data_IF_910938125464
#
_entry.id   IF_910938125464
#
_cell.length_a   1.000
_cell.length_b   1.000
_cell.length_c   1.000
_cell.angle_alpha   90.00
_cell.angle_beta   90.00
_cell.angle_gamma   90.00
#
_symmetry.space_group_name_H-M   'P 1'
#
loop_
_entity.id
_entity.type
_entity.pdbx_description
1 polymer ?
#
# COMPACT_ATOMS: atom_id res chain seq x y z
N UNK A 1 -17.00 -17.35 6.20
CA UNK A 1 -15.92 -16.61 5.79
C UNK A 1 -15.94 -15.22 5.64
N UNK A 2 -15.21 -14.40 6.30
CA UNK A 2 -16.18 -13.32 6.37
C UNK A 2 -15.00 -12.54 5.51
N UNK A 3 -15.05 -12.40 4.07
CA UNK A 3 -14.49 -11.70 3.16
C UNK A 3 -13.30 -10.93 3.84
N UNK A 4 -11.94 -10.97 3.12
CA UNK A 4 -11.46 -10.00 3.21
C UNK A 4 -11.82 -9.00 1.97
N UNK A 5 -11.83 -7.79 1.99
CA UNK A 5 -12.16 -6.75 0.98
C UNK A 5 -10.62 -6.65 0.72
N UNK A 6 -10.53 -6.67 -0.55
CA UNK A 6 -9.07 -6.12 -1.46
C UNK A 6 -9.29 -4.98 -2.03
N UNK A 7 -8.61 -4.32 -1.83
CA UNK A 7 -8.69 -2.73 -2.71
C UNK A 7 -8.12 -2.10 -3.51
N UNK A 8 -6.90 -2.96 -3.59
CA UNK A 8 -5.93 -2.52 -4.21
C UNK A 8 -4.88 -3.98 -4.46
N UNK A 9 -4.54 -4.15 -5.91
CA UNK A 9 -3.51 -5.58 -5.69
C UNK A 9 -2.35 -4.43 -6.94
N UNK A 10 -0.96 -5.03 -6.87
CA UNK A 10 0.14 -4.63 -7.51
C UNK A 10 0.68 -6.09 -7.90
N UNK A 11 1.40 -6.27 -9.24
CA UNK A 11 2.29 -7.14 -9.98
C UNK A 11 3.41 -6.49 -9.84
N UNK A 12 4.87 -7.24 -9.57
CA UNK A 12 5.88 -7.15 -10.01
C UNK A 12 6.45 -8.30 -10.51
N UNK A 13 7.60 -8.57 -11.25
CA UNK A 13 8.64 -9.31 -11.65
C UNK A 13 8.63 -10.80 -11.33
N UNK A 14 8.63 -12.06 -11.49
CA UNK A 14 9.35 -12.94 -10.46
C UNK A 14 7.75 -13.22 -9.80
N UNK A 15 7.11 -12.98 -9.41
CA UNK A 15 5.34 -13.39 -9.02
C UNK A 15 5.61 -13.12 -7.72
N UNK A 16 6.01 -11.63 -7.76
CA UNK A 16 6.24 -10.88 -6.68
C UNK A 16 4.53 -9.79 -6.39
N UNK A 17 3.83 -9.81 -5.66
CA UNK A 17 2.64 -9.76 -5.54
C UNK A 17 2.58 -8.39 -4.57
N UNK A 18 1.48 -7.13 -4.47
CA UNK A 18 1.50 -6.22 -3.46
C UNK A 18 0.00 -6.50 -3.07
N UNK A 19 -0.68 -6.34 -2.35
CA UNK A 19 -2.24 -6.60 -1.88
C UNK A 19 -2.36 -5.33 -0.92
N UNK A 20 -3.13 -4.53 -0.95
CA UNK A 20 -3.90 -3.57 -0.09
C UNK A 20 -4.94 -4.20 0.38
N UNK A 21 -5.32 -4.18 1.80
CA UNK A 21 -6.77 -4.83 2.28
C UNK A 21 -7.40 -3.47 3.14
N UNK A 22 -8.47 -4.02 3.46
CA UNK A 22 -9.55 -3.15 4.41
C UNK A 22 -10.58 -3.45 5.37
N UNK A 23 -10.40 -4.22 6.29
CA UNK A 23 -11.49 -4.56 6.86
C UNK A 23 -11.15 -5.45 8.40
N UNK A 24 -12.12 -5.31 9.44
CA UNK A 24 -11.76 -5.19 11.15
C UNK A 24 -11.02 -5.94 11.46
N UNK A 25 -10.04 -6.12 11.82
CA UNK A 25 -8.51 -6.82 12.00
C UNK A 25 -7.50 -7.11 11.17
N UNK A 26 -7.39 -7.14 9.55
CA UNK A 26 -6.92 -7.44 8.35
C UNK A 26 -6.59 -6.11 7.79
N UNK A 27 -6.65 -5.49 7.64
CA UNK A 27 -6.08 -3.88 7.12
C UNK A 27 -5.06 -4.20 7.17
N UNK A 28 -4.25 -3.67 5.75
CA UNK A 28 -2.77 -3.31 5.64
C UNK A 28 -2.61 -3.65 4.51
N UNK A 29 -1.19 -4.00 4.16
CA UNK A 29 -0.64 -4.55 3.23
C UNK A 29 0.25 -5.51 3.27
N UNK A 30 -0.24 -6.70 2.49
CA UNK A 30 -0.07 -8.02 2.18
C UNK A 30 1.19 -8.14 0.83
N UNK A 31 2.34 -9.16 1.15
CA UNK A 31 2.96 -9.09 -0.01
C UNK A 31 3.63 -10.77 -0.44
N UNK A 32 4.03 -11.04 -1.23
CA UNK A 32 4.13 -12.53 -1.84
C UNK A 32 5.52 -12.18 -2.58
N UNK A 33 6.36 -13.37 -2.73
CA UNK A 33 7.68 -13.38 -3.73
C UNK A 33 7.26 -14.70 -4.89
N UNK A 34 5.88 -15.67 -4.50
CA UNK A 34 5.72 -17.13 -4.80
C UNK A 34 4.52 -17.04 -5.51
N UNK A 35 3.88 -15.91 -6.57
CA UNK A 35 2.82 -16.04 -6.86
C UNK A 35 1.39 -16.05 -6.05
N UNK A 36 1.61 -15.69 -5.08
CA UNK A 36 0.89 -15.46 -3.90
C UNK A 36 0.11 -17.10 -3.34
N UNK A 37 1.57 -17.96 -3.51
CA UNK A 37 1.17 -19.10 -2.81
C UNK A 37 1.65 -18.83 -1.26
N UNK A 38 1.82 -18.08 -0.64
CA UNK A 38 2.75 -17.56 0.78
C UNK A 38 2.40 -15.91 0.75
N UNK A 39 1.64 -15.62 1.36
CA UNK A 39 1.98 -13.97 1.95
C UNK A 39 1.98 -13.78 3.35
N UNK A 40 2.97 -12.68 3.19
CA UNK A 40 3.32 -12.06 4.28
C UNK A 40 2.48 -10.65 4.59
N UNK A 41 1.90 -10.19 5.60
CA UNK A 41 1.59 -9.03 5.95
C UNK A 41 2.49 -8.48 6.59
N UNK A 42 3.40 -6.97 5.93
CA UNK A 42 4.33 -6.17 5.88
C UNK A 42 4.05 -4.81 6.20
N UNK A 43 2.74 -4.44 6.52
CA UNK A 43 2.31 -2.99 7.22
C UNK A 43 0.83 -3.73 8.00
N UNK A 44 0.62 -3.41 9.39
CA UNK A 44 -0.19 -4.14 10.17
C UNK A 44 -0.65 -3.54 11.20
N UNK A 45 -0.74 -1.97 10.94
CA UNK A 45 -0.97 -0.47 12.13
C UNK A 45 -2.80 -0.26 11.78
N UNK A 46 -3.53 -0.97 11.46
CA UNK A 46 -4.79 -1.14 11.11
C UNK A 46 -5.37 -0.26 10.09
N UNK A 47 -4.65 0.05 9.16
CA UNK A 47 -4.45 1.24 8.27
C UNK A 47 -5.75 0.47 7.06
N UNK A 48 -6.51 1.37 6.81
CA UNK A 48 -7.48 1.16 5.75
C UNK A 48 -6.22 1.10 4.08
N UNK A 49 -5.57 0.57 3.83
CA UNK A 49 -5.10 0.49 1.99
C UNK A 49 -5.29 0.16 1.02
N UNK A 50 -5.94 1.40 0.80
CA UNK A 50 -6.79 1.78 -0.34
C UNK A 50 -6.00 1.63 -1.57
N UNK A 51 -4.76 1.98 -1.72
CA UNK A 51 -3.82 1.84 -3.02
C UNK A 51 -2.34 1.40 -2.55
N UNK A 52 -2.15 0.51 -3.72
CA UNK A 52 -0.86 -0.16 -3.25
C UNK A 52 0.00 -0.24 -4.54
N UNK A 53 1.40 0.06 -4.58
CA UNK A 53 1.83 -0.17 -6.19
C UNK A 53 3.42 -0.09 -5.26
N UNK A 54 3.98 -0.88 -6.99
CA UNK A 54 5.54 -1.06 -6.86
C UNK A 54 6.14 0.32 -7.97
N UNK A 55 6.97 0.84 -6.90
CA UNK A 55 7.76 1.20 -7.84
C UNK A 55 9.27 1.11 -7.67
N UNK A 56 10.03 1.79 -8.58
CA UNK A 56 11.51 1.41 -8.64
C UNK A 56 12.15 1.38 -7.63
N UNK A 57 11.84 1.82 -6.35
CA UNK A 57 12.67 2.03 -5.07
C UNK A 57 11.98 1.72 -4.18
N UNK A 58 11.07 0.76 -4.28
CA UNK A 58 10.32 -0.28 -3.40
C UNK A 58 8.88 0.14 -3.32
N UNK A 59 8.14 -0.24 -2.30
CA UNK A 59 6.57 -0.32 -1.80
C UNK A 59 5.96 0.80 -2.05
N UNK A 60 4.98 1.61 -2.60
CA UNK A 60 4.40 2.81 -2.19
C UNK A 60 2.72 2.25 -1.82
N UNK A 61 2.37 3.12 -0.88
CA UNK A 61 1.33 2.57 0.32
C UNK A 61 0.47 3.51 0.28
N UNK A 62 -0.88 3.86 0.24
CA UNK A 62 -1.77 5.02 0.16
C UNK A 62 -2.75 4.89 1.19
N UNK A 63 -3.00 5.24 1.77
CA UNK A 63 -4.14 5.13 2.70
C UNK A 63 -5.53 6.03 3.14
N UNK A 64 -6.57 5.14 3.24
CA UNK A 64 -8.19 5.90 3.28
C UNK A 64 -8.33 6.39 4.63
N UNK A 65 -8.15 7.53 5.02
CA UNK A 65 -7.96 8.05 6.08
C UNK A 65 -8.37 9.85 6.35
N UNK A 66 -9.93 9.63 6.91
CA UNK A 66 -10.13 11.29 7.36
C UNK A 66 -9.67 11.74 8.85
N UNK A 67 -8.78 10.75 9.90
CA UNK A 67 -7.96 10.74 10.61
C UNK A 67 -6.82 12.18 10.04
N UNK A 68 -6.97 13.32 11.04
CA UNK A 68 -5.83 14.35 10.37
C UNK A 68 -4.28 14.00 10.71
N UNK A 69 -4.57 12.91 11.82
CA UNK A 69 -3.13 13.22 12.35
C UNK A 69 -2.20 11.34 11.46
N UNK A 70 -2.94 10.43 10.17
CA UNK A 70 -2.62 9.61 9.67
C UNK A 70 -1.98 9.81 8.54
N UNK A 71 -1.07 8.89 7.94
CA UNK A 71 -0.13 9.49 6.91
C UNK A 71 -1.03 8.76 5.93
N UNK A 72 -1.11 9.66 4.60
CA UNK A 72 -1.50 9.31 3.31
C UNK A 72 -1.20 8.54 2.38
N UNK A 73 0.59 8.66 2.76
CA UNK A 73 1.30 7.78 1.95
C UNK A 73 2.48 7.19 2.95
N UNK A 74 2.50 6.16 2.72
CA UNK A 74 3.94 5.65 3.05
C UNK A 74 4.43 4.76 2.08
N UNK A 75 6.26 4.62 2.59
CA UNK A 75 7.48 4.13 1.38
C UNK A 75 8.52 3.26 2.37
N UNK A 76 8.15 2.11 1.82
CA UNK A 76 9.25 1.10 1.95
C UNK A 76 9.91 0.60 0.78
N UNK A 77 11.77 0.69 1.43
CA UNK A 77 12.53 0.54 0.63
C UNK A 77 13.38 -0.76 0.85
N UNK A 78 12.37 -1.85 1.59
CA UNK A 78 13.13 -2.93 1.97
C UNK A 78 12.24 -4.36 2.19
N UNK A 79 11.26 -4.16 1.24
CA UNK A 79 10.56 -5.11 1.32
C UNK A 79 9.37 -5.20 2.46
N UNK A 80 8.96 -3.67 2.87
CA UNK A 80 8.02 -3.56 3.75
C UNK A 80 8.41 -4.17 5.12
N UNK A 81 10.07 -3.91 6.02
CA UNK A 81 10.36 -4.26 6.57
C UNK A 81 10.12 -3.02 8.09
N UNK A 82 10.50 -1.95 7.20
CA UNK A 82 11.10 -0.39 7.66
C UNK A 82 9.47 0.53 6.36
N UNK A 83 9.07 1.25 7.10
CA UNK A 83 8.36 2.57 6.19
C UNK A 83 8.58 3.98 6.93
N UNK A 84 8.46 4.61 5.76
CA UNK A 84 9.15 5.85 5.96
C UNK A 84 7.96 6.64 5.54
N UNK A 85 7.56 7.80 6.21
CA UNK A 85 6.00 8.61 5.81
C UNK A 85 6.09 10.17 4.97
N UNK A 86 5.51 10.13 4.29
CA UNK A 86 5.52 10.99 3.34
C UNK A 86 5.32 12.77 3.74
N UNK A 87 4.67 12.71 5.22
CA UNK A 87 4.24 13.70 5.67
C UNK A 87 2.75 14.52 5.07
N UNK A 88 2.25 14.11 3.97
CA UNK A 88 1.00 13.97 3.58
C UNK A 88 -0.36 13.60 4.25
N UNK A 89 -0.79 14.19 4.79
CA UNK A 89 -1.79 14.26 6.02
C UNK A 89 -3.02 14.45 5.65
N UNK A 90 -4.06 13.93 6.19
CA UNK A 90 -5.86 14.39 5.73
C UNK A 90 -6.12 14.46 4.06
N UNK A 91 -6.04 13.38 3.66
CA UNK A 91 -5.72 13.35 2.16
C UNK A 91 -6.39 11.58 1.40
N UNK A 92 -6.98 11.41 0.71
CA UNK A 92 -7.15 9.87 0.98
C UNK A 92 -6.61 9.29 -0.82
N UNK A 93 -5.36 8.27 -0.85
CA UNK A 93 -5.04 8.16 -1.91
C UNK A 93 -5.93 7.16 -2.57
N UNK A 94 -5.98 7.07 -3.82
CA UNK A 94 -6.65 6.40 -4.63
C UNK A 94 -6.45 5.79 -6.01
N UNK A 95 -5.42 6.14 -5.78
CA UNK A 95 -4.35 5.47 -6.82
C UNK A 95 -2.81 5.93 -7.15
N UNK A 96 -1.91 5.21 -7.35
CA UNK A 96 -0.44 5.52 -8.09
C UNK A 96 -0.32 5.54 -9.41
N UNK A 97 0.26 6.50 -10.13
CA UNK A 97 0.98 6.38 -11.36
C UNK A 97 2.80 6.64 -11.25
N UNK A 98 3.43 5.82 -11.74
CA UNK A 98 4.97 6.20 -11.79
C UNK A 98 4.95 6.68 -13.60
N UNK A 99 5.81 7.95 -13.49
CA UNK A 99 6.29 8.26 -15.07
C UNK A 99 7.72 8.13 -15.13
N UNK A 100 8.77 8.22 -14.40
CA UNK A 100 9.76 8.34 -14.37
C UNK A 100 10.20 7.49 -12.83
N UNK A 101 11.66 7.26 -12.62
CA UNK A 101 12.04 7.04 -10.96
C UNK A 101 13.03 8.23 -10.91
N UNK A 102 11.97 9.63 -9.68
CA UNK A 102 11.11 9.06 -8.81
C UNK A 102 9.76 9.70 -9.08
N UNK A 103 9.32 10.28 -10.40
CA UNK A 103 8.67 11.14 -10.16
C UNK A 103 7.09 10.41 -10.30
N UNK A 104 6.54 10.15 -9.18
CA UNK A 104 5.07 9.56 -9.12
C UNK A 104 4.33 10.34 -9.10
N UNK A 105 3.08 10.55 -9.48
CA UNK A 105 1.76 11.23 -9.03
C UNK A 105 0.37 10.03 -8.03
N UNK A 106 0.41 10.96 -7.13
CA UNK A 106 -0.83 10.20 -6.63
C UNK A 106 -2.54 10.68 -6.59
N UNK A 107 -3.55 10.28 -7.03
CA UNK A 107 -4.46 10.93 -7.20
C UNK A 107 -5.12 10.71 -6.01
N UNK A 108 -5.58 11.99 -5.50
CA UNK A 108 -5.97 12.15 -3.86
C UNK A 108 -7.16 12.60 -4.20
N UNK A 109 -8.43 11.98 -3.13
CA UNK A 109 -9.79 12.20 -3.27
C UNK A 109 -9.83 12.87 -2.02
N UNK A 110 -10.54 14.07 -1.57
CA UNK A 110 -10.98 15.20 -0.70
C UNK A 110 -12.63 14.41 -0.03
#
# INVERSE_FOLDING_TARGET
MKGIDLLSIDYWVNGEILAGASLNGDEGVYYTKDNGEHWQRVLSENLNTNAVAFGLKGFYVGTYSHNPFNQSIRLSTDNGTTWTESGLINCSISCFAFYQNPIMFAGIKQ
#
